data_IF_394635471194
#
_entry.id   IF_394635471194
#
_cell.length_a   1.000
_cell.length_b   1.000
_cell.length_c   1.000
_cell.angle_alpha   90.00
_cell.angle_beta   90.00
_cell.angle_gamma   90.00
#
_symmetry.space_group_name_H-M   'P 1'
#
loop_
_entity.id
_entity.type
_entity.pdbx_description
1 polymer ?
#
# COMPACT_ATOMS: atom_id res chain seq x y z
N UNK A 1 -3.41 5.56 20.00
CA UNK A 1 -4.04 6.31 18.66
C UNK A 1 -3.12 5.83 17.36
N UNK A 2 -3.48 4.74 16.64
CA UNK A 2 -2.79 3.88 16.11
C UNK A 2 -2.94 3.75 14.61
N UNK A 3 -1.50 4.16 13.74
CA UNK A 3 -1.98 4.10 12.34
C UNK A 3 -2.01 1.86 12.35
N UNK A 4 -2.81 2.07 11.28
CA UNK A 4 -3.03 0.80 11.15
C UNK A 4 -2.43 0.50 9.82
N UNK A 5 -1.98 -0.64 9.64
CA UNK A 5 -0.88 -0.82 8.17
C UNK A 5 -1.99 -1.94 7.63
N UNK A 6 -1.78 -1.72 6.22
CA UNK A 6 -2.59 -2.34 5.10
C UNK A 6 -0.79 -2.91 3.56
N UNK A 7 -1.93 -3.95 3.36
CA UNK A 7 -1.13 -4.41 2.85
C UNK A 7 -1.84 -5.30 1.36
N UNK A 8 -1.23 -5.12 -0.27
CA UNK A 8 -2.37 -5.78 -0.76
C UNK A 8 -1.57 -6.64 -2.02
N UNK A 9 -1.46 -7.40 -2.84
CA UNK A 9 -1.40 -8.05 -3.48
C UNK A 9 -2.08 -8.34 -4.63
N UNK A 10 -2.19 -7.59 -5.84
CA UNK A 10 -2.86 -7.42 -6.84
C UNK A 10 -2.41 -7.67 -8.51
N UNK A 11 -3.44 -8.05 -9.24
CA UNK A 11 -2.82 -8.33 -10.75
C UNK A 11 -2.53 -7.31 -11.73
N UNK A 12 -0.94 -7.04 -12.16
CA UNK A 12 -0.86 -5.76 -13.04
C UNK A 12 -1.94 -5.67 -14.40
N UNK A 13 -2.51 -4.16 -14.28
CA UNK A 13 -3.51 -3.90 -15.22
C UNK A 13 -2.92 -3.02 -16.39
N UNK A 14 -1.61 -3.34 -16.62
CA UNK A 14 -0.51 -2.60 -17.89
C UNK A 14 0.01 -0.97 -17.02
N UNK A 15 -0.83 -0.71 -16.05
CA UNK A 15 -0.16 0.60 -15.35
C UNK A 15 -0.75 0.60 -13.93
N UNK A 16 0.53 0.83 -13.31
CA UNK A 16 0.20 1.02 -11.70
C UNK A 16 -0.81 2.11 -11.39
N UNK A 17 -1.31 3.13 -12.00
CA UNK A 17 -2.39 3.77 -11.69
C UNK A 17 -3.45 3.34 -12.21
N UNK A 18 -3.91 2.53 -13.26
CA UNK A 18 -4.73 1.42 -13.36
C UNK A 18 -5.06 0.40 -12.74
N UNK A 19 -4.18 -0.70 -12.15
CA UNK A 19 -3.58 -1.31 -11.38
C UNK A 19 -4.66 -0.85 -9.98
N UNK A 20 -4.25 0.42 -9.30
CA UNK A 20 -4.75 1.38 -8.30
C UNK A 20 -6.12 1.57 -8.57
N UNK A 21 -6.76 1.60 -9.65
CA UNK A 21 -7.88 2.05 -9.48
C UNK A 21 -8.48 0.38 -9.14
N UNK A 22 -8.56 -0.29 -10.68
CA UNK A 22 -9.37 -1.61 -10.04
C UNK A 22 -8.92 -2.55 -8.41
N UNK A 23 -7.85 -1.71 -7.98
CA UNK A 23 -8.38 -2.20 -6.36
C UNK A 23 -9.12 -1.48 -5.75
N UNK A 24 -9.12 0.10 -6.01
CA UNK A 24 -10.15 0.68 -5.06
C UNK A 24 -11.69 0.11 -5.46
N UNK A 25 -11.80 -0.33 -6.81
CA UNK A 25 -13.53 -0.72 -7.21
C UNK A 25 -13.78 -1.85 -6.32
N UNK A 26 -12.47 -2.89 -6.59
CA UNK A 26 -12.68 -3.94 -5.31
C UNK A 26 -12.79 -3.94 -3.69
N UNK A 27 -11.55 -3.22 -2.99
CA UNK A 27 -12.03 -2.67 -1.88
C UNK A 27 -12.83 -2.18 -1.41
N UNK A 28 -13.37 -1.24 -2.24
CA UNK A 28 -14.66 -0.96 -2.13
C UNK A 28 -16.40 -1.44 -1.75
N UNK A 29 -16.19 -2.39 -2.98
CA UNK A 29 -17.61 -3.50 -3.16
C UNK A 29 -17.27 -4.01 -1.61
N UNK A 30 -16.08 -4.59 -1.53
CA UNK A 30 -15.46 -5.40 0.08
C UNK A 30 -16.24 -4.90 1.18
N UNK A 31 -15.89 -3.41 0.93
CA UNK A 31 -16.49 -2.63 2.21
C UNK A 31 -17.63 -2.26 2.60
N UNK A 32 -17.93 -2.45 1.39
CA UNK A 32 -19.22 -0.57 1.35
C UNK A 32 -20.36 -1.47 0.40
N UNK A 33 -19.87 -2.54 -0.65
CA UNK A 33 -21.14 -3.11 -1.80
C UNK A 33 -22.19 -3.67 -0.89
N UNK A 34 -22.34 -3.82 0.62
CA UNK A 34 -23.60 -4.45 1.11
C UNK A 34 -24.46 -3.94 1.87
N UNK A 35 -23.81 -2.20 1.79
CA UNK A 35 -24.44 -1.11 2.62
C UNK A 35 -24.79 0.04 2.14
N UNK A 36 -25.53 0.81 2.89
CA UNK A 36 -26.33 1.93 2.25
C UNK A 36 -26.03 3.22 2.44
N UNK A 37 -24.35 2.91 2.54
CA UNK A 37 -23.40 3.82 3.39
C UNK A 37 -22.62 4.97 2.32
N UNK A 38 -22.57 4.55 1.11
CA UNK A 38 -21.95 4.91 0.08
C UNK A 38 -22.39 3.87 -0.99
N UNK A 39 -22.96 4.59 -1.95
CA UNK A 39 -23.45 4.17 -3.06
C UNK A 39 -22.14 4.27 -4.40
N UNK A 40 -20.91 4.81 -3.94
CA UNK A 40 -19.63 4.74 -5.25
C UNK A 40 -18.54 5.33 -4.15
N UNK A 41 -17.48 4.85 -4.97
CA UNK A 41 -15.78 5.54 -4.36
C UNK A 41 -16.29 7.46 -4.52
N UNK A 42 -16.92 8.29 -5.79
CA UNK A 42 -16.70 9.55 -5.52
C UNK A 42 -17.96 9.70 -4.15
N UNK A 43 -18.67 8.95 -3.87
CA UNK A 43 -19.33 9.70 -2.74
C UNK A 43 -18.60 9.43 -1.09
N UNK A 44 -18.53 8.48 -1.41
CA UNK A 44 -17.21 7.62 -0.12
C UNK A 44 -15.83 8.95 -0.05
N UNK A 45 -15.65 9.42 -1.15
CA UNK A 45 -14.37 10.66 -0.95
C UNK A 45 -14.97 11.90 -0.91
N UNK A 46 -16.51 12.31 -1.47
CA UNK A 46 -17.03 13.64 -0.94
C UNK A 46 -17.22 13.67 0.41
N UNK A 47 -17.22 12.94 1.02
CA UNK A 47 -16.84 12.89 3.19
C UNK A 47 -15.83 13.14 3.73
N UNK A 48 -15.56 14.27 3.64
CA UNK A 48 -14.56 14.92 3.99
C UNK A 48 -14.32 14.74 5.38
N UNK A 49 -15.23 14.92 6.61
CA UNK A 49 -15.16 14.25 8.03
C UNK A 49 -14.67 13.06 7.89
N UNK A 50 -15.31 11.78 7.46
CA UNK A 50 -14.80 10.54 7.85
C UNK A 50 -13.78 10.52 6.89
N UNK A 51 -13.57 10.90 5.39
CA UNK A 51 -12.40 10.40 5.04
C UNK A 51 -10.89 11.53 5.93
N UNK A 52 -11.22 12.27 6.52
CA UNK A 52 -9.99 13.42 7.17
C UNK A 52 -9.73 12.78 8.39
N UNK A 53 -10.66 12.36 9.33
CA UNK A 53 -10.38 11.91 10.18
C UNK A 53 -10.20 10.34 10.90
N UNK A 54 -10.32 9.79 10.11
CA UNK A 54 -10.14 8.19 10.36
C UNK A 54 -9.95 7.24 9.09
N UNK A 55 -10.92 7.62 7.88
CA UNK A 55 -10.42 7.12 6.77
C UNK A 55 -10.82 5.88 6.78
N UNK A 56 -10.79 4.83 6.40
CA UNK A 56 -11.25 3.38 5.92
C UNK A 56 -10.03 2.25 6.14
N UNK A 57 -9.08 2.83 6.98
CA UNK A 57 -7.85 1.61 7.20
C UNK A 57 -7.22 0.91 5.99
N UNK A 58 -7.54 1.29 5.03
CA UNK A 58 -7.17 0.61 3.85
C UNK A 58 -6.67 1.33 2.47
N UNK A 59 -6.20 0.87 1.81
CA UNK A 59 -5.94 1.25 0.21
C UNK A 59 -6.63 2.30 -0.36
N UNK A 60 -7.88 2.67 0.21
CA UNK A 60 -9.00 3.53 -0.27
C UNK A 60 -8.41 4.92 0.65
N UNK A 61 -7.52 4.77 1.48
CA UNK A 61 -7.00 6.26 2.14
C UNK A 61 -5.90 7.17 0.97
N UNK A 62 -5.49 6.09 0.29
CA UNK A 62 -4.56 6.33 -0.79
C UNK A 62 -5.21 6.87 -2.07
N UNK A 63 -5.05 8.41 -2.52
CA UNK A 63 -5.87 8.18 -4.08
C UNK A 63 -4.81 8.53 -5.18
N UNK A 64 -3.67 8.58 -5.46
CA UNK A 64 -2.78 8.53 -6.81
C UNK A 64 -1.50 8.23 -6.09
N UNK A 65 -0.77 8.20 -7.14
CA UNK A 65 0.38 7.47 -7.62
C UNK A 65 1.36 9.14 -7.73
N UNK A 66 2.41 9.02 -7.42
CA UNK A 66 3.35 9.89 -7.57
C UNK A 66 4.54 9.07 -7.87
N UNK A 67 5.30 9.97 -8.77
CA UNK A 67 6.78 9.36 -9.62
C UNK A 67 7.72 9.51 -8.78
N UNK A 68 7.63 10.02 -7.35
CA UNK A 68 8.90 10.70 -6.60
C UNK A 68 8.89 9.39 -5.79
N UNK A 69 10.13 9.08 -5.07
CA UNK A 69 10.70 8.04 -4.38
C UNK A 69 10.52 8.61 -3.37
N UNK A 70 11.06 10.06 -2.75
CA UNK A 70 10.86 10.32 -1.47
C UNK A 70 9.09 10.28 -1.31
N UNK A 71 9.02 10.88 0.40
CA UNK A 71 7.72 11.21 0.87
C UNK A 71 7.33 11.90 0.00
N UNK A 72 5.94 12.48 -0.50
CA UNK A 72 5.57 13.73 -1.17
C UNK A 72 4.78 14.29 -0.22
N UNK A 73 3.22 13.93 -0.17
CA UNK A 73 1.91 14.92 -0.10
C UNK A 73 1.08 13.35 0.85
N UNK A 74 -0.03 13.47 1.50
CA UNK A 74 -0.88 13.07 1.86
C UNK A 74 -2.07 11.96 0.93
N UNK A 75 -2.47 10.68 1.17
CA UNK A 75 -3.40 10.19 0.47
C UNK A 75 -2.33 10.01 -1.25
N UNK A 76 -1.13 9.48 -0.96
CA UNK A 76 -0.02 9.52 -2.22
C UNK A 76 0.83 8.00 -1.60
N UNK A 77 0.75 7.02 -2.99
CA UNK A 77 1.48 5.93 -3.18
C UNK A 77 2.93 6.48 -4.12
N UNK A 78 4.07 6.34 -3.89
CA UNK A 78 4.81 6.21 -3.91
C UNK A 78 5.94 4.98 -4.71
N UNK A 79 6.95 4.47 -6.12
CA UNK A 79 7.69 3.63 -6.02
C UNK A 79 8.50 3.58 -4.65
N UNK A 80 8.76 2.35 -4.54
CA UNK A 80 9.84 1.78 -3.71
C UNK A 80 11.15 1.81 -4.67
N UNK A 81 12.26 2.76 -4.25
CA UNK A 81 13.52 2.81 -5.16
C UNK A 81 14.45 1.69 -5.45
N UNK A 82 14.77 1.80 -6.47
CA UNK A 82 15.42 0.32 -6.85
C UNK A 82 16.32 -0.02 -5.78
N UNK A 83 17.32 0.97 -5.43
CA UNK A 83 18.65 0.81 -4.51
C UNK A 83 17.94 -0.26 -3.09
N UNK A 84 16.35 0.23 -2.97
CA UNK A 84 15.90 -0.70 -1.80
C UNK A 84 14.96 -1.75 -2.47
N UNK A 85 14.92 -1.69 -3.20
CA UNK A 85 14.13 -2.95 -3.60
C UNK A 85 15.54 -4.32 -4.03
N UNK A 86 16.45 -3.88 -4.55
CA UNK A 86 17.71 -4.47 -4.10
C UNK A 86 18.02 -4.91 -3.10
N UNK A 87 18.07 -4.00 -1.74
CA UNK A 87 18.33 -4.42 -0.56
C UNK A 87 17.00 -5.19 0.28
N UNK A 88 15.77 -5.14 -0.22
CA UNK A 88 14.83 -6.11 0.23
C UNK A 88 15.04 -7.65 0.00
N UNK A 89 14.78 -7.56 -1.30
CA UNK A 89 14.78 -8.64 -2.26
C UNK A 89 15.65 -9.62 -3.08
N UNK A 90 17.08 -8.91 -3.22
CA UNK A 90 18.15 -8.85 -3.82
C UNK A 90 18.34 -8.66 -5.31
N UNK A 91 16.92 -8.22 -5.42
CA UNK A 91 16.96 -8.29 -7.09
C UNK A 91 16.07 -6.51 -7.34
N UNK A 92 16.10 -5.74 -8.42
CA UNK A 92 14.87 -4.63 -9.30
C UNK A 92 13.75 -5.51 -9.59
N UNK A 93 13.32 -6.66 -9.39
CA UNK A 93 12.71 -7.36 -10.47
C UNK A 93 12.12 -8.67 -8.94
N UNK A 94 11.61 -7.80 -8.19
CA UNK A 94 11.21 -9.08 -7.24
C UNK A 94 10.19 -10.02 -7.94
N UNK A 95 9.59 -11.06 -7.35
CA UNK A 95 8.59 -12.02 -7.87
C UNK A 95 7.63 -12.03 -6.48
N UNK A 96 6.28 -12.15 -6.63
CA UNK A 96 5.08 -12.30 -6.23
C UNK A 96 5.79 -13.10 -4.58
N UNK A 97 6.30 -14.24 -4.61
CA UNK A 97 6.82 -14.99 -3.55
C UNK A 97 7.84 -14.14 -2.53
N UNK A 98 8.88 -13.42 -3.39
CA UNK A 98 9.54 -12.55 -2.51
C UNK A 98 8.83 -11.40 -2.00
N UNK A 99 8.49 -10.95 -2.67
CA UNK A 99 7.42 -9.76 -1.57
C UNK A 99 6.56 -10.73 -0.72
N UNK A 100 6.01 -11.34 -0.52
CA UNK A 100 5.21 -12.31 0.48
C UNK A 100 6.02 -12.73 1.63
N UNK A 101 7.15 -13.16 1.18
CA UNK A 101 8.57 -13.91 2.29
C UNK A 101 9.02 -12.48 2.85
N UNK A 102 8.74 -11.08 2.26
CA UNK A 102 9.34 -9.76 2.95
C UNK A 102 8.14 -9.41 3.97
N UNK A 103 7.15 -9.41 3.34
CA UNK A 103 5.98 -8.73 4.06
C UNK A 103 5.68 -9.73 5.20
N UNK A 104 6.30 -11.05 5.36
CA UNK A 104 5.36 -12.29 5.98
C UNK A 104 6.89 -11.87 7.50
N UNK A 105 8.02 -11.54 6.82
CA UNK A 105 9.10 -11.20 8.06
C UNK A 105 8.82 -10.23 8.31
N UNK A 106 8.60 -8.83 7.59
CA UNK A 106 7.94 -7.52 8.43
C UNK A 106 7.44 -7.51 9.29
N UNK A 107 5.83 -8.67 9.19
CA UNK A 107 4.83 -8.74 10.60
C UNK A 107 4.88 -9.58 11.48
N UNK A 108 6.07 -10.54 11.03
CA UNK A 108 6.99 -11.42 12.40
C UNK A 108 7.32 -9.90 13.18
N UNK A 109 8.38 -9.02 12.62
CA UNK A 109 9.15 -8.06 13.20
C UNK A 109 8.21 -7.35 14.34
N UNK A 110 7.40 -6.86 13.68
CA UNK A 110 6.55 -5.74 13.96
C UNK A 110 5.93 -6.29 15.81
N UNK A 111 5.55 -8.06 15.63
CA UNK A 111 5.17 -8.55 16.58
C UNK A 111 6.48 -8.30 17.67
N UNK A 112 8.03 -9.20 17.05
CA UNK A 112 8.70 -9.68 17.91
C UNK A 112 9.62 -8.25 18.79
N UNK A 113 10.23 -7.06 17.66
CA UNK A 113 10.75 -6.30 17.76
C UNK A 113 10.77 -5.19 19.10
N UNK A 114 11.87 -4.82 19.77
CA UNK A 114 12.08 -3.71 20.88
C UNK A 114 11.08 -2.61 20.40
N UNK A 115 10.24 -2.22 21.20
CA UNK A 115 9.56 -0.55 20.75
C UNK A 115 10.51 0.57 20.26
N UNK A 116 12.12 0.60 20.84
CA UNK A 116 12.87 1.45 20.12
C UNK A 116 13.90 1.23 19.51
N UNK A 117 13.44 -0.27 18.42
CA UNK A 117 14.48 -0.68 17.23
C UNK A 117 13.85 0.31 15.89
N UNK A 118 14.86 0.63 15.31
CA UNK A 118 14.52 0.39 13.85
C UNK A 118 13.91 -0.12 13.40
N UNK A 119 13.21 0.00 12.57
CA UNK A 119 12.00 -0.55 11.31
C UNK A 119 13.43 -1.05 10.21
N UNK A 120 14.03 -1.99 10.34
CA UNK A 120 15.08 -1.84 8.77
C UNK A 120 14.30 -2.70 7.99
N UNK A 121 12.85 -3.22 8.16
CA UNK A 121 11.53 -4.16 7.09
C UNK A 121 11.14 -3.11 6.09
N UNK A 122 10.52 -4.30 5.30
CA UNK A 122 9.66 -3.87 4.10
C UNK A 122 8.71 -2.61 4.48
N UNK A 123 8.01 -3.43 5.70
CA UNK A 123 7.09 -2.32 6.38
C UNK A 123 7.42 -0.57 6.75
N UNK A 124 8.65 -0.78 7.20
CA UNK A 124 9.65 0.11 7.91
C UNK A 124 9.93 1.70 6.42
N UNK A 125 9.53 0.98 5.00
CA UNK A 125 9.98 1.98 4.40
C UNK A 125 8.25 2.82 4.02
N UNK A 126 7.75 3.18 4.86
CA UNK A 126 6.55 3.69 4.69
C UNK A 126 6.86 4.17 6.47
N UNK A 127 7.02 5.75 6.23
CA UNK A 127 6.94 6.31 7.08
C UNK A 127 6.27 7.28 8.13
N UNK A 128 5.08 7.55 6.61
CA UNK A 128 3.80 9.06 6.76
C UNK A 128 2.73 8.37 6.43
N UNK A 129 1.69 8.53 7.86
CA UNK A 129 0.48 8.41 7.81
C UNK A 129 -0.28 8.86 6.47
N UNK A 130 -1.35 8.30 6.16
CA UNK A 130 -2.22 8.30 4.46
C UNK A 130 -0.92 8.55 3.96
N UNK A 131 -0.42 7.30 3.71
CA UNK A 131 0.64 7.20 2.45
C UNK A 131 1.06 6.05 2.64
N UNK A 132 1.67 5.49 1.63
CA UNK A 132 2.24 4.25 0.87
C UNK A 132 3.22 4.07 0.01
N UNK A 133 3.70 2.97 -0.15
CA UNK A 133 4.62 2.46 -0.70
C UNK A 133 4.04 1.48 -2.05
N UNK A 134 4.35 1.06 -3.26
CA UNK A 134 4.36 0.42 -4.21
C UNK A 134 5.51 -0.35 -4.84
N UNK A 135 5.34 -1.44 -5.24
CA UNK A 135 6.65 -2.55 -5.69
C UNK A 135 5.82 -3.17 -6.89
N UNK A 136 6.42 -3.02 -8.15
CA UNK A 136 6.16 -4.12 -9.28
C UNK A 136 6.24 -5.53 -9.32
N UNK A 137 5.77 -6.44 -9.48
CA UNK A 137 6.06 -7.80 -9.31
C UNK A 137 6.33 -8.53 -10.81
N UNK A 138 7.57 -9.53 -10.73
CA UNK A 138 7.81 -10.07 -12.08
C UNK A 138 7.50 -11.61 -11.89
N UNK A 139 7.08 -12.17 -12.82
CA UNK A 139 6.91 -13.60 -13.17
C UNK A 139 7.79 -13.47 -14.92
N UNK A 140 8.99 -14.27 -14.94
CA UNK A 140 9.49 -14.49 -16.24
C UNK A 140 9.79 -13.27 -16.75
N UNK A 141 10.45 -12.04 -15.93
CA UNK A 141 10.79 -10.63 -16.51
C UNK A 141 9.66 -9.76 -17.22
N UNK A 142 8.15 -10.37 -16.78
CA UNK A 142 6.79 -9.78 -16.76
C UNK A 142 6.23 -8.63 -15.93
N UNK A 143 6.12 -8.01 -15.60
CA UNK A 143 4.90 -7.50 -14.70
C UNK A 143 4.30 -8.39 -14.78
N UNK A 144 3.97 -8.79 -13.33
CA UNK A 144 2.62 -9.73 -13.74
C UNK A 144 1.38 -9.34 -12.15
N UNK A 145 2.15 -8.67 -11.08
CA UNK A 145 1.50 -7.78 -9.86
C UNK A 145 2.22 -6.88 -9.00
N UNK A 146 1.22 -6.40 -8.58
CA UNK A 146 1.54 -5.23 -7.71
C UNK A 146 1.38 -5.53 -6.06
N UNK A 147 2.85 -5.35 -5.41
CA UNK A 147 2.33 -5.23 -4.07
C UNK A 147 1.93 -3.86 -3.58
N UNK A 148 1.12 -3.06 -3.10
CA UNK A 148 0.75 -2.25 -2.09
C UNK A 148 1.02 -2.39 -0.61
N UNK A 149 1.58 -1.16 0.09
CA UNK A 149 1.48 -1.45 1.43
C UNK A 149 1.51 0.00 2.11
N UNK A 150 1.16 0.26 3.15
CA UNK A 150 1.03 1.83 3.62
C UNK A 150 0.96 2.01 5.06
N UNK A 151 0.54 2.55 5.53
CA UNK A 151 -0.26 3.20 6.74
C UNK A 151 -1.31 4.25 6.56
N UNK A 152 -3.04 3.93 7.34
CA UNK A 152 -3.72 4.68 7.76
C UNK A 152 -3.33 5.63 8.60
N UNK A 153 -3.89 7.03 8.78
CA UNK A 153 -3.74 7.87 9.89
C UNK A 153 -5.05 7.32 10.90
N UNK A 154 -4.56 7.53 12.33
CA UNK A 154 -5.52 7.90 13.55
C UNK A 154 -4.75 7.92 14.47
#
# INVERSE_FOLDING_TARGET
>A
MGASGWDYVTPYRGSVETTLKALHDEVFEELFGGGEEYGSLDELYADEEFMGEGGTHSILDVQRIVKTTEPSDYFTLRPLPTARLVHHFGTDRPSVEQYEGAMARAYEALRTRPLRGEDTTLLGEDRMRWTGVYVVLYTDSQPTHVGFFGSSGD
#
